data_IF_490049355476
#
_entry.id   IF_490049355476
#
_cell.length_a   1.000
_cell.length_b   1.000
_cell.length_c   1.000
_cell.angle_alpha   90.00
_cell.angle_beta   90.00
_cell.angle_gamma   90.00
#
_symmetry.space_group_name_H-M   'P 1'
#
loop_
_entity.id
_entity.type
_entity.pdbx_description
1 polymer ?
#
# COMPACT_ATOMS: atom_id res chain seq x y z
N UNK A 1 10.88 28.32 38.09
CA UNK A 1 11.84 27.52 36.96
C UNK A 1 10.94 26.77 35.53
N UNK A 2 11.50 27.28 34.23
CA UNK A 2 10.38 27.28 33.62
C UNK A 2 10.65 25.97 32.42
N UNK A 3 9.88 25.18 32.51
CA UNK A 3 9.86 23.63 32.00
C UNK A 3 9.39 24.08 30.18
N UNK A 4 11.14 23.58 29.73
CA UNK A 4 11.49 23.85 27.86
C UNK A 4 10.87 22.39 27.58
N UNK A 5 9.22 22.44 27.45
CA UNK A 5 8.52 20.98 26.76
C UNK A 5 9.24 21.47 25.12
N UNK A 6 10.27 20.54 24.93
CA UNK A 6 10.64 19.99 23.49
C UNK A 6 9.38 19.49 22.77
N UNK A 7 8.71 19.92 22.20
CA UNK A 7 7.60 18.97 21.21
C UNK A 7 8.06 19.07 19.70
N UNK A 8 9.56 18.53 19.82
CA UNK A 8 10.30 17.56 18.72
C UNK A 8 9.90 16.37 18.39
N UNK A 9 9.63 15.62 16.98
CA UNK A 9 9.04 14.45 17.07
C UNK A 9 10.48 13.88 17.23
N UNK A 10 10.96 12.75 18.19
CA UNK A 10 11.75 11.82 17.99
C UNK A 10 12.40 11.14 16.84
N UNK A 11 14.01 10.71 16.83
CA UNK A 11 14.53 10.14 15.39
C UNK A 11 13.64 8.91 15.08
N UNK A 12 13.11 7.98 16.16
CA UNK A 12 12.00 7.28 15.67
C UNK A 12 11.05 7.63 14.99
N UNK A 13 10.16 8.54 15.48
CA UNK A 13 9.33 8.79 14.60
C UNK A 13 9.38 9.20 13.07
N UNK A 14 10.55 9.96 12.51
CA UNK A 14 11.09 10.13 10.93
C UNK A 14 11.40 8.79 10.54
N UNK A 15 12.43 7.52 11.28
CA UNK A 15 12.40 6.51 11.10
C UNK A 15 11.02 5.43 9.90
N UNK A 16 10.17 5.88 11.41
CA UNK A 16 8.70 5.28 11.14
C UNK A 16 8.17 5.88 9.60
N UNK A 17 7.96 6.63 9.86
CA UNK A 17 7.24 7.61 8.75
C UNK A 17 7.63 7.08 7.35
N UNK A 18 9.23 7.61 7.33
CA UNK A 18 9.67 6.91 5.96
C UNK A 18 9.37 5.14 5.81
N UNK A 19 9.37 4.86 6.84
CA UNK A 19 9.39 3.15 6.37
C UNK A 19 7.89 2.94 5.84
N UNK A 20 6.94 3.88 6.59
CA UNK A 20 5.38 4.13 6.25
C UNK A 20 5.42 4.37 4.73
N UNK A 21 6.11 5.70 4.35
CA UNK A 21 5.71 5.94 3.04
C UNK A 21 5.98 4.91 2.09
N UNK A 22 7.93 4.11 1.98
CA UNK A 22 7.80 3.12 1.06
C UNK A 22 6.67 1.78 1.50
N UNK A 23 6.66 1.61 2.22
CA UNK A 23 5.55 0.74 2.28
C UNK A 23 4.36 0.68 1.52
N UNK A 24 3.51 1.87 1.70
CA UNK A 24 2.34 2.28 1.48
C UNK A 24 2.81 2.74 -0.40
N UNK A 25 3.94 3.51 -1.04
CA UNK A 25 4.17 3.14 -1.98
C UNK A 25 4.41 1.95 -3.01
N UNK A 26 4.68 1.40 -2.18
CA UNK A 26 4.98 -0.63 -2.68
C UNK A 26 3.42 -1.15 -3.23
N UNK A 27 2.37 -0.53 -1.73
CA UNK A 27 1.15 -0.29 -2.15
C UNK A 27 -0.13 -0.51 -3.07
N UNK A 28 0.44 1.17 -3.33
CA UNK A 28 -0.21 1.51 -4.47
C UNK A 28 0.45 1.04 -5.79
N UNK A 29 1.68 1.05 -6.15
CA UNK A 29 2.03 0.52 -7.61
C UNK A 29 1.31 -0.98 -7.37
N UNK A 30 1.40 -1.76 -6.18
CA UNK A 30 0.65 -3.56 -6.26
C UNK A 30 -0.77 -3.22 -6.60
N UNK A 31 -1.36 -2.37 -5.95
CA UNK A 31 -3.05 -1.86 -6.35
C UNK A 31 -2.92 -1.65 -8.12
N UNK A 32 -1.58 -0.84 -8.56
CA UNK A 32 -2.03 -0.08 -9.79
C UNK A 32 -2.01 -1.03 -11.18
N UNK A 33 -0.92 -2.30 -10.65
CA UNK A 33 -0.08 -3.07 -11.76
C UNK A 33 -1.71 -4.48 -11.38
N UNK A 34 -2.60 -4.52 -10.22
CA UNK A 34 -3.25 -5.41 -10.41
C UNK A 34 -4.64 -5.04 -11.15
N UNK A 35 -5.21 -3.37 -10.88
CA UNK A 35 -5.75 -2.68 -11.45
C UNK A 35 -6.06 -2.32 -13.50
N UNK A 36 -4.60 -2.29 -13.24
CA UNK A 36 -4.31 -2.20 -15.20
C UNK A 36 -3.73 -3.62 -15.65
N UNK A 37 -3.79 -4.50 -15.03
CA UNK A 37 -3.36 -5.99 -15.75
C UNK A 37 -4.25 -6.27 -17.26
N UNK A 38 -3.38 -6.37 -18.06
CA UNK A 38 -4.01 -6.68 -19.42
C UNK A 38 -4.26 -8.16 -19.23
N UNK A 39 -5.30 -8.90 -20.45
CA UNK A 39 -5.72 -9.99 -20.13
C UNK A 39 -4.33 -10.76 -21.19
N UNK A 40 -3.62 -10.25 -21.73
CA UNK A 40 -2.71 -10.84 -22.15
C UNK A 40 -1.45 -11.36 -21.29
N UNK A 41 -1.38 -10.06 -20.18
CA UNK A 41 -0.17 -10.07 -19.44
C UNK A 41 -1.37 -11.40 -18.00
N UNK A 42 -2.16 -11.65 -18.01
CA UNK A 42 -2.73 -12.52 -16.99
C UNK A 42 -2.67 -13.65 -17.20
N UNK A 43 -3.17 -13.98 -19.01
CA UNK A 43 -2.58 -15.45 -19.87
C UNK A 43 -1.42 -15.86 -19.89
N UNK A 44 -0.43 -15.03 -19.43
CA UNK A 44 1.02 -15.46 -19.33
C UNK A 44 1.25 -16.25 -18.13
N UNK A 45 0.26 -15.75 -16.95
CA UNK A 45 0.70 -16.73 -15.66
C UNK A 45 0.21 -17.48 -15.97
N UNK A 46 0.88 -18.56 -14.72
CA UNK A 46 0.40 -19.88 -14.93
C UNK A 46 -1.01 -20.06 -14.19
N UNK A 47 -1.95 -21.12 -14.70
CA UNK A 47 -3.29 -21.05 -14.24
C UNK A 47 -3.48 -21.09 -13.07
N UNK A 48 -2.90 -21.73 -12.22
CA UNK A 48 -3.04 -21.32 -11.00
C UNK A 48 -3.60 -19.94 -10.34
N UNK A 49 -2.73 -19.04 -10.49
CA UNK A 49 -2.12 -17.44 -10.54
C UNK A 49 -3.79 -16.87 -11.17
N UNK A 50 -3.91 -17.18 -12.43
CA UNK A 50 -4.83 -16.69 -13.00
C UNK A 50 -6.04 -16.85 -12.99
N UNK A 51 -6.27 -18.06 -11.95
CA UNK A 51 -7.53 -18.55 -11.30
C UNK A 51 -7.81 -17.24 -9.77
N UNK A 52 -6.39 -17.16 -8.95
CA UNK A 52 -6.45 -16.25 -7.81
C UNK A 52 -6.72 -14.95 -8.33
N UNK A 53 -6.28 -14.24 -9.50
CA UNK A 53 -6.36 -13.04 -9.91
C UNK A 53 -8.29 -12.55 -10.66
N UNK A 54 -8.59 -13.68 -11.26
CA UNK A 54 -10.31 -13.74 -11.32
C UNK A 54 -11.32 -13.69 -10.27
N UNK A 55 -10.76 -14.52 -9.63
CA UNK A 55 -11.57 -14.52 -8.20
C UNK A 55 -11.20 -13.79 -7.08
N UNK A 56 -10.90 -12.78 -6.87
CA UNK A 56 -10.69 -11.37 -6.18
C UNK A 56 -11.79 -10.65 -6.04
N UNK A 57 -12.66 -10.76 -5.09
CA UNK A 57 -13.38 -10.32 -4.69
C UNK A 57 -13.64 -8.68 -4.91
N UNK A 58 -14.85 -8.12 -5.43
CA UNK A 58 -14.67 -6.89 -5.38
C UNK A 58 -14.09 -5.87 -4.38
N UNK A 59 -15.02 -6.48 -3.02
CA UNK A 59 -14.80 -5.46 -2.01
C UNK A 59 -13.42 -5.87 -1.23
N UNK A 60 -12.58 -6.34 -1.52
CA UNK A 60 -11.40 -7.06 -0.75
C UNK A 60 -10.60 -6.10 -1.82
N UNK A 61 -10.66 -5.49 -3.10
CA UNK A 61 -9.75 -5.13 -4.11
C UNK A 61 -10.29 -3.54 -3.07
N UNK A 62 -11.41 -3.23 -3.00
CA UNK A 62 -12.03 -2.02 -2.79
C UNK A 62 -11.03 -1.56 -1.31
N UNK A 63 -10.89 -2.51 -0.30
CA UNK A 63 -10.34 -2.62 1.27
C UNK A 63 -9.12 -2.20 1.08
N UNK A 64 -8.30 -2.88 0.05
CA UNK A 64 -6.88 -2.94 -0.68
C UNK A 64 -7.00 -1.12 -0.88
N UNK A 65 -7.79 -0.84 -1.87
CA UNK A 65 -6.71 0.14 -2.66
C UNK A 65 -7.31 1.35 -1.62
N UNK A 66 -8.19 1.33 -0.32
CA UNK A 66 -8.30 2.14 0.74
C UNK A 66 -7.40 2.26 1.86
N UNK A 67 -6.44 0.99 2.21
CA UNK A 67 -5.91 0.64 2.97
C UNK A 67 -4.32 1.31 2.31
N UNK A 68 -3.99 1.26 1.34
CA UNK A 68 -2.85 1.74 0.44
C UNK A 68 -3.03 3.45 0.46
N UNK A 69 -4.27 3.53 -0.52
CA UNK A 69 -4.52 5.22 -0.77
C UNK A 69 -4.25 6.11 0.99
N UNK A 70 -5.39 5.69 1.60
CA UNK A 70 -5.30 6.36 2.79
C UNK A 70 -3.79 6.41 4.07
N UNK A 71 -2.90 4.90 3.59
CA UNK A 71 -1.93 4.78 4.10
C UNK A 71 -0.81 5.44 3.98
N UNK A 72 -0.88 5.73 2.73
CA UNK A 72 0.48 6.61 2.04
C UNK A 72 -0.27 8.42 2.61
N UNK A 73 -1.07 8.52 2.18
CA UNK A 73 -1.86 9.91 2.74
C UNK A 73 -1.54 9.85 4.52
N UNK A 74 -1.47 8.86 4.89
CA UNK A 74 -1.37 9.80 6.75
C UNK A 74 -0.15 8.51 6.98
N UNK A 75 0.55 8.72 6.28
CA UNK A 75 2.08 8.63 6.38
C UNK A 75 3.20 9.50 6.27
#
# INVERSE_FOLDING_TARGET
MTENSSNKPNGMFWAIAIIAVIWNIMGVLAYLSQAFMTEEALASLPEKEQQLCTNIPAWATAAFAVAVWFGLLGS
#
